data_IF_747667751093
#
_entry.id   IF_747667751093
#
_cell.length_a   1.000
_cell.length_b   1.000
_cell.length_c   1.000
_cell.angle_alpha   90.00
_cell.angle_beta   90.00
_cell.angle_gamma   90.00
#
_symmetry.space_group_name_H-M   'P 1'
#
loop_
_entity.id
_entity.type
_entity.pdbx_description
1 polymer ?
#
# COMPACT_ATOMS: atom_id res chain seq x y z
N UNK A 1 -9.71 -32.44 -2.65
CA UNK A 1 -9.36 -32.09 -1.79
C UNK A 1 -8.29 -30.78 -2.31
N UNK A 2 -6.92 -31.35 -3.22
CA UNK A 2 -6.59 -30.36 -3.75
C UNK A 2 -6.36 -29.38 -4.24
N UNK A 3 -8.18 -29.46 -5.33
CA UNK A 3 -8.39 -28.21 -6.08
C UNK A 3 -8.96 -27.38 -5.32
N UNK A 4 -9.95 -27.59 -4.20
CA UNK A 4 -10.26 -26.28 -3.39
C UNK A 4 -9.22 -25.47 -2.35
N UNK A 5 -8.05 -26.31 -2.26
CA UNK A 5 -7.41 -25.11 -1.24
C UNK A 5 -5.87 -24.71 -2.29
N UNK A 6 -6.09 -24.50 -3.81
CA UNK A 6 -5.57 -23.92 -4.85
C UNK A 6 -6.31 -22.90 -5.53
N UNK A 7 -8.06 -22.89 -5.79
CA UNK A 7 -8.79 -21.74 -5.73
C UNK A 7 -9.18 -20.77 -4.43
N UNK A 8 -8.75 -21.76 -3.46
CA UNK A 8 -8.38 -20.63 -2.22
C UNK A 8 -7.58 -19.55 -2.11
N UNK A 9 -6.34 -20.41 -2.41
CA UNK A 9 -5.07 -19.60 -2.47
C UNK A 9 -4.85 -18.65 -3.79
N UNK A 10 -5.70 -18.96 -4.77
CA UNK A 10 -5.40 -18.33 -5.89
C UNK A 10 -6.91 -16.92 -5.97
N UNK A 11 -7.58 -17.19 -5.31
CA UNK A 11 -8.44 -16.01 -5.02
C UNK A 11 -7.62 -15.03 -3.63
N UNK A 12 -7.42 -15.23 -2.47
CA UNK A 12 -6.79 -14.53 -1.84
C UNK A 12 -5.39 -13.48 -2.51
N UNK A 13 -4.67 -14.54 -3.04
CA UNK A 13 -3.61 -13.59 -4.04
C UNK A 13 -4.14 -12.64 -4.90
N UNK A 14 -5.27 -12.78 -5.08
CA UNK A 14 -5.75 -11.65 -6.57
C UNK A 14 -6.19 -10.94 -5.26
N UNK A 15 -7.23 -11.11 -4.69
CA UNK A 15 -7.64 -10.19 -3.70
C UNK A 15 -7.14 -9.08 -2.53
N UNK A 16 -5.92 -10.07 -2.37
CA UNK A 16 -4.43 -8.74 -1.83
C UNK A 16 -3.76 -8.27 -2.68
N UNK A 17 -3.70 -8.30 -4.56
CA UNK A 17 -3.10 -7.16 -5.33
C UNK A 17 -4.18 -6.46 -5.36
N UNK A 18 -5.49 -6.49 -5.27
CA UNK A 18 -6.53 -6.04 -5.14
C UNK A 18 -6.41 -4.75 -4.66
N UNK A 19 -6.57 -4.94 -2.92
CA UNK A 19 -6.52 -3.57 -2.20
C UNK A 19 -5.03 -3.02 -2.31
N UNK A 20 -3.95 -3.72 -2.61
CA UNK A 20 -2.76 -2.77 -2.92
C UNK A 20 -3.05 -1.99 -4.18
N UNK A 21 -3.40 -2.54 -5.11
CA UNK A 21 -3.82 -1.51 -6.61
C UNK A 21 -5.18 -0.48 -5.84
N UNK A 22 -6.09 -0.60 -5.32
CA UNK A 22 -7.09 0.66 -4.80
C UNK A 22 -6.28 1.52 -3.80
N UNK A 23 -5.42 0.70 -3.01
CA UNK A 23 -4.70 1.46 -1.94
C UNK A 23 -4.12 2.81 -2.79
N UNK A 24 -3.49 2.04 -3.69
CA UNK A 24 -2.35 3.15 -4.31
C UNK A 24 -3.09 4.18 -5.44
N UNK A 25 -4.33 3.89 -6.12
CA UNK A 25 -5.11 4.44 -6.69
C UNK A 25 -5.69 5.76 -5.75
N UNK A 26 -6.25 5.38 -4.65
CA UNK A 26 -7.27 6.77 -3.85
C UNK A 26 -5.72 7.45 -3.35
N UNK A 27 -4.54 6.91 -2.63
CA UNK A 27 -3.50 7.72 -2.48
C UNK A 27 -2.65 8.44 -3.56
N UNK A 28 -2.59 7.95 -5.13
CA UNK A 28 -2.49 8.23 -5.88
C UNK A 28 -3.47 10.23 -6.20
N UNK A 29 -4.69 9.72 -6.36
CA UNK A 29 -5.96 10.53 -6.39
C UNK A 29 -5.71 11.56 -5.17
N UNK A 30 -5.20 11.72 -4.02
CA UNK A 30 -5.29 12.37 -2.80
C UNK A 30 -4.04 13.33 -2.97
N UNK A 31 -2.69 12.70 -3.43
CA UNK A 31 -2.10 13.49 -4.12
C UNK A 31 -1.45 13.77 -5.12
N UNK A 32 -2.55 13.84 -5.36
CA UNK A 32 -2.83 14.66 -7.11
C UNK A 32 -3.73 16.40 -6.51
N UNK A 33 -4.18 16.32 -5.41
CA UNK A 33 -5.22 16.86 -4.63
C UNK A 33 -3.99 18.19 -4.25
N UNK A 34 -2.95 17.66 -3.88
CA UNK A 34 -1.65 18.12 -2.90
C UNK A 34 -0.82 18.54 -3.88
N UNK A 35 -0.89 18.62 -4.67
CA UNK A 35 0.27 18.04 -5.91
C UNK A 35 0.92 19.66 -6.02
N UNK A 36 0.08 20.75 -6.23
CA UNK A 36 0.57 22.05 -6.53
C UNK A 36 1.34 22.77 -5.06
N UNK A 37 0.72 22.37 -3.81
CA UNK A 37 1.94 22.72 -2.66
C UNK A 37 2.94 21.66 -2.62
N UNK A 38 2.55 20.64 -3.06
CA UNK A 38 3.72 20.01 -2.94
C UNK A 38 5.04 20.29 -3.98
N UNK A 39 4.79 20.81 -4.88
CA UNK A 39 5.73 21.35 -5.69
C UNK A 39 5.92 23.18 -5.60
N UNK A 40 5.66 23.45 -4.82
CA UNK A 40 5.64 24.40 -4.15
C UNK A 40 6.94 24.43 -2.95
N UNK A 41 6.86 23.34 -2.40
CA UNK A 41 7.74 22.92 -0.75
C UNK A 41 8.91 22.42 -1.47
N UNK A 42 8.64 21.00 -2.12
CA UNK A 42 9.57 20.22 -2.42
C UNK A 42 10.48 20.12 -4.27
N UNK A 43 9.86 20.77 -5.11
CA UNK A 43 10.37 21.61 -6.47
C UNK A 43 9.32 20.31 -7.19
N UNK A 44 8.85 20.76 -8.81
CA UNK A 44 8.49 19.86 -9.46
C UNK A 44 9.33 18.13 -9.30
N UNK A 45 10.08 18.10 -9.87
CA UNK A 45 10.59 16.28 -9.74
C UNK A 45 10.23 15.66 -8.50
N UNK A 46 10.57 16.01 -6.91
CA UNK A 46 9.95 15.33 -6.07
C UNK A 46 8.39 15.00 -6.23
N UNK A 47 7.64 16.32 -6.19
CA UNK A 47 5.78 16.73 -6.27
C UNK A 47 5.77 15.07 -7.26
N UNK A 48 6.36 15.53 -8.89
CA UNK A 48 5.89 13.74 -9.87
C UNK A 48 6.15 12.78 -8.90
N UNK A 49 7.56 12.75 -8.34
CA UNK A 49 8.22 11.04 -7.79
C UNK A 49 7.37 10.80 -6.63
N UNK A 50 6.58 11.40 -5.66
CA UNK A 50 5.66 12.02 -4.50
C UNK A 50 4.51 11.07 -5.05
N UNK A 51 3.78 11.67 -6.18
CA UNK A 51 2.55 12.17 -6.28
C UNK A 51 2.28 10.62 -7.24
N UNK A 52 3.48 10.43 -8.35
CA UNK A 52 3.03 9.63 -9.23
C UNK A 52 3.59 7.71 -8.76
N UNK A 53 5.21 7.91 -8.44
CA UNK A 53 5.70 6.77 -8.19
C UNK A 53 5.68 6.22 -7.11
N UNK A 54 5.67 6.71 -5.60
CA UNK A 54 5.50 6.51 -4.49
C UNK A 54 4.57 5.35 -4.22
N UNK A 55 3.22 5.71 -4.84
CA UNK A 55 1.85 5.48 -4.39
C UNK A 55 2.27 3.85 -4.97
N UNK A 56 2.67 3.64 -5.70
CA UNK A 56 2.75 2.34 -6.35
C UNK A 56 3.65 1.32 -6.02
N UNK A 57 4.91 1.90 -5.28
CA UNK A 57 5.86 0.94 -4.58
C UNK A 57 5.09 0.25 -4.22
N UNK A 58 4.02 0.29 -3.03
CA UNK A 58 3.82 -1.13 -2.62
C UNK A 58 2.79 -2.03 -2.89
N UNK A 59 2.27 -1.79 -4.06
CA UNK A 59 1.57 -2.97 -5.07
C UNK A 59 2.92 -3.47 -6.05
N UNK A 60 3.72 -2.61 -6.28
CA UNK A 60 4.91 -3.37 -6.74
C UNK A 60 5.54 -4.52 -6.27
N UNK A 61 5.79 -4.32 -4.54
CA UNK A 61 6.07 -4.94 -3.48
C UNK A 61 5.47 -6.25 -3.61
N UNK A 62 3.58 -6.19 -3.45
CA UNK A 62 2.99 -6.44 -3.34
C UNK A 62 2.57 -7.97 -4.90
N UNK A 63 3.20 -7.30 -5.66
CA UNK A 63 3.57 -8.23 -6.76
C UNK A 63 4.50 -9.37 -7.01
N UNK A 64 5.78 -8.65 -5.87
CA UNK A 64 6.94 -9.54 -6.00
C UNK A 64 6.42 -10.35 -4.92
N UNK A 65 5.76 -10.06 -4.00
CA UNK A 65 5.40 -11.48 -3.25
C UNK A 65 4.75 -12.15 -3.53
N UNK A 66 3.63 -12.05 -4.41
CA UNK A 66 3.18 -13.16 -5.11
C UNK A 66 3.73 -14.18 -6.00
N UNK A 67 4.80 -13.25 -7.24
CA UNK A 67 5.52 -14.08 -7.87
C UNK A 67 6.36 -14.73 -7.96
N UNK A 68 7.03 -13.49 -7.05
CA UNK A 68 8.82 -14.06 -6.73
C UNK A 68 8.83 -14.99 -5.24
N UNK A 69 8.00 -14.60 -4.66
CA UNK A 69 7.38 -15.14 -2.80
C UNK A 69 8.98 -14.39 -2.27
N UNK A 70 9.10 -13.10 -2.72
CA UNK A 70 10.12 -12.53 -1.48
C UNK A 70 9.42 -12.32 -0.67
N UNK A 71 10.20 -12.40 0.57
CA UNK A 71 10.32 -12.07 1.64
C UNK A 71 10.85 -11.25 2.17
N UNK A 72 11.70 -10.34 1.12
CA UNK A 72 12.18 -9.13 1.54
C UNK A 72 10.95 -8.04 1.04
N UNK A 73 10.59 -8.33 -0.16
CA UNK A 73 9.47 -7.74 -0.62
C UNK A 73 8.42 -7.33 0.76
N UNK A 74 7.69 -8.88 1.20
CA UNK A 74 6.97 -8.92 2.21
C UNK A 74 7.32 -7.80 3.46
N UNK A 75 8.77 -8.26 3.77
CA UNK A 75 9.57 -7.17 5.12
C UNK A 75 9.20 -5.99 4.50
N UNK A 76 9.35 -5.32 3.65
CA UNK A 76 9.61 -3.45 2.70
C UNK A 76 8.04 -3.73 3.17
N UNK A 77 7.04 -4.08 2.56
CA UNK A 77 5.81 -3.73 2.37
C UNK A 77 5.45 -3.67 4.08
N UNK A 78 5.69 -4.61 4.75
CA UNK A 78 5.07 -4.16 6.65
C UNK A 78 6.07 -3.13 6.96
N UNK A 79 7.07 -3.16 6.55
CA UNK A 79 8.20 -1.48 7.27
C UNK A 79 7.37 -0.11 6.89
N UNK A 80 6.97 -0.51 5.59
CA UNK A 80 6.34 0.67 4.89
C UNK A 80 5.25 1.26 5.41
N UNK A 81 3.99 0.24 5.93
CA UNK A 81 2.97 0.42 6.12
C UNK A 81 3.01 1.05 7.58
N UNK A 82 3.72 -0.01 8.25
CA UNK A 82 4.35 0.93 9.64
C UNK A 82 4.71 2.15 9.44
N UNK A 83 6.07 2.63 9.15
CA UNK A 83 6.34 3.89 8.73
C UNK A 83 5.44 4.89 8.54
N UNK A 84 4.24 4.52 7.23
CA UNK A 84 2.94 5.19 7.13
C UNK A 84 2.08 5.82 8.55
N UNK A 85 2.03 5.07 9.18
CA UNK A 85 1.12 4.94 10.40
C UNK A 85 1.69 5.75 11.27
N UNK A 86 2.97 5.69 11.32
CA UNK A 86 4.03 6.26 12.87
C UNK A 86 4.02 8.39 12.19
N UNK A 87 3.90 8.24 10.68
CA UNK A 87 4.22 9.50 10.02
C UNK A 87 2.78 10.09 9.94
N UNK A 88 1.90 9.26 9.99
CA UNK A 88 0.02 9.84 10.06
C UNK A 88 -0.34 10.52 11.83
N UNK A 89 0.50 9.27 12.62
CA UNK A 89 0.52 9.91 14.15
C UNK A 89 1.25 10.89 14.27
N UNK A 90 2.40 11.11 13.78
CA UNK A 90 3.62 12.33 13.90
C UNK A 90 3.13 13.44 13.63
N UNK A 91 2.46 14.13 12.06
CA UNK A 91 2.03 14.76 12.03
C UNK A 91 1.19 15.78 12.35
N UNK A 92 0.22 15.09 13.10
CA UNK A 92 -0.86 15.44 13.91
C UNK A 92 -2.06 16.01 12.72
N UNK A 93 -3.33 15.60 12.81
CA UNK A 93 -4.57 15.77 11.80
C UNK A 93 -4.64 17.10 11.91
N UNK A 94 -3.67 18.34 12.97
CA UNK A 94 -4.12 19.64 12.91
C UNK A 94 -3.45 20.29 11.80
N UNK A 95 -2.59 19.56 11.22
CA UNK A 95 -1.88 20.65 9.77
C UNK A 95 -2.22 20.55 8.48
N UNK A 96 -3.28 19.63 8.60
CA UNK A 96 -4.12 19.53 7.51
C UNK A 96 -5.11 20.18 6.83
N UNK A 97 -5.22 21.02 6.15
CA UNK A 97 -6.41 21.93 6.45
C UNK A 97 -7.57 21.69 5.16
N UNK A 98 -7.64 20.43 5.19
CA UNK A 98 -8.89 19.53 4.49
C UNK A 98 -9.52 18.78 5.04
N UNK A 99 -10.14 18.24 5.22
CA UNK A 99 -11.04 17.05 6.30
C UNK A 99 -11.32 16.00 5.01
N UNK A 100 -11.88 16.33 3.52
CA UNK A 100 -12.24 15.69 2.28
C UNK A 100 -10.68 14.59 2.16
N UNK A 101 -9.63 15.49 2.29
CA UNK A 101 -8.48 15.82 1.76
C UNK A 101 -7.85 14.54 2.51
N UNK A 102 -7.55 14.43 4.01
CA UNK A 102 -7.51 13.48 5.13
C UNK A 102 -8.51 12.21 4.88
N UNK A 103 -9.20 12.28 4.77
CA UNK A 103 -10.34 11.44 4.67
C UNK A 103 -9.92 10.36 3.64
N UNK A 104 -9.33 10.48 2.22
CA UNK A 104 -8.85 10.00 1.10
C UNK A 104 -7.60 9.14 1.75
N UNK A 105 -6.50 10.56 2.24
CA UNK A 105 -5.14 9.71 2.87
C UNK A 105 -5.85 8.87 3.96
N UNK A 106 -6.95 8.48 4.86
CA UNK A 106 -6.81 7.79 5.60
C UNK A 106 -7.50 6.26 4.85
N UNK A 107 -8.30 6.37 3.89
CA UNK A 107 -8.93 5.08 2.95
C UNK A 107 -7.42 4.47 2.77
N UNK A 108 -6.85 5.36 1.80
CA UNK A 108 -5.29 4.37 1.55
C UNK A 108 -4.76 3.78 2.17
N UNK A 109 -4.65 4.44 3.55
CA UNK A 109 -3.86 4.26 4.76
C UNK A 109 -5.07 2.46 5.07
N UNK A 110 -5.98 2.16 4.95
CA UNK A 110 -6.81 1.43 5.63
C UNK A 110 -6.91 0.51 4.36
N UNK A 111 -6.74 0.71 3.02
CA UNK A 111 -6.45 -0.53 2.40
C UNK A 111 -5.39 -1.48 2.29
N UNK A 112 -4.10 -0.50 2.29
CA UNK A 112 -2.87 -0.74 2.19
C UNK A 112 -2.21 -1.55 3.80
N UNK A 113 -2.98 -1.00 5.05
CA UNK A 113 -3.53 -1.67 6.54
C UNK A 113 -3.83 -3.31 6.03
N UNK A 114 -5.04 -3.37 5.86
CA UNK A 114 -5.76 -4.29 5.24
C UNK A 114 -4.98 -5.43 4.35
N UNK A 115 -4.37 -5.12 3.12
CA UNK A 115 -3.17 -5.72 2.35
C UNK A 115 -1.96 -6.50 3.23
N UNK A 116 -1.89 -5.58 4.08
CA UNK A 116 -0.69 -5.89 5.00
C UNK A 116 -0.88 -6.92 6.20
N UNK A 117 -2.04 -6.84 6.54
CA UNK A 117 -2.28 -8.17 7.57
C UNK A 117 -2.85 -9.42 6.80
N UNK A 118 -2.99 -9.47 5.46
CA UNK A 118 -3.48 -10.37 4.41
C UNK A 118 -2.32 -10.95 4.41
N UNK A 119 -0.80 -10.81 4.05
CA UNK A 119 0.35 -10.99 4.54
C UNK A 119 0.65 -11.70 5.67
N UNK A 120 0.40 -11.13 6.71
CA UNK A 120 0.39 -11.79 7.98
C UNK A 120 -0.35 -13.21 8.44
N UNK A 121 -1.52 -13.49 8.04
CA UNK A 121 -2.23 -14.41 7.75
C UNK A 121 -1.46 -15.52 7.54
N UNK A 122 -1.89 -16.67 8.32
CA UNK A 122 -1.66 -17.94 7.65
C UNK A 122 -1.89 -18.08 6.39
N UNK A 123 -2.63 -17.47 5.37
CA UNK A 123 -3.04 -17.69 4.39
C UNK A 123 -1.46 -16.54 3.50
N UNK A 124 -1.54 -15.62 3.87
CA UNK A 124 -0.41 -15.14 3.47
C UNK A 124 1.18 -15.89 3.34
N UNK A 125 1.46 -16.08 4.97
CA UNK A 125 2.66 -17.21 5.15
C UNK A 125 2.83 -17.81 3.86
N UNK A 126 2.20 -18.88 3.31
CA UNK A 126 1.81 -19.78 2.25
C UNK A 126 2.57 -19.46 0.87
N UNK A 127 2.06 -18.32 1.56
CA UNK A 127 3.23 -17.49 -0.17
C UNK A 127 4.01 -17.59 -0.08
N UNK A 128 4.93 -17.80 0.93
CA UNK A 128 6.44 -17.20 1.04
C UNK A 128 6.91 -19.07 1.18
N UNK A 129 6.27 -19.63 1.23
CA UNK A 129 7.35 -20.95 1.28
C UNK A 129 7.76 -21.48 0.28
N UNK A 130 8.79 -21.68 0.24
CA UNK A 130 9.36 -22.72 -0.59
C UNK A 130 9.01 -24.12 -0.91
N UNK A 131 8.54 -24.57 -1.86
CA UNK A 131 8.52 -26.30 -1.61
C UNK A 131 9.76 -26.62 -1.40
#
# INVERSE_FOLDING_TARGET
MKMMDTISRNMNSTMFLRLLLIAGVIETTYLIGLFERRMAVDGLAMALAFTIVIPWVPYALGWAVVTWRSRIAAAILVALTALAWVAGVAIGTANWFDDAVLLVGALATIFQTLATLMLLSPAGRTWMERR
#
